data_IF_539911714361
#
_entry.id   IF_539911714361
#
_cell.length_a   1.000
_cell.length_b   1.000
_cell.length_c   1.000
_cell.angle_alpha   90.00
_cell.angle_beta   90.00
_cell.angle_gamma   90.00
#
_symmetry.space_group_name_H-M   'P 1'
#
loop_
_entity.id
_entity.type
_entity.pdbx_description
1 polymer ?
#
# COMPACT_ATOMS: atom_id res chain seq x y z
N UNK A 1 -9.41 -7.64 27.59
CA UNK A 1 -9.24 -9.06 26.61
C UNK A 1 -8.08 -8.16 25.65
N UNK A 2 -7.57 -9.35 25.76
CA UNK A 2 -5.88 -9.46 25.29
C UNK A 2 -5.90 -9.82 23.61
N UNK A 3 -6.36 -8.92 22.84
CA UNK A 3 -6.49 -8.42 21.18
C UNK A 3 -5.75 -9.77 20.56
N UNK A 4 -4.72 -10.31 20.40
CA UNK A 4 -3.89 -11.04 20.06
C UNK A 4 -4.90 -12.45 19.84
N UNK A 5 -5.07 -12.71 21.84
CA UNK A 5 -5.96 -14.39 22.24
C UNK A 5 -7.43 -13.79 21.24
N UNK A 6 -7.81 -13.22 21.19
CA UNK A 6 -9.19 -12.77 20.20
C UNK A 6 -8.78 -13.63 18.19
N UNK A 7 -7.55 -12.68 18.31
CA UNK A 7 -7.15 -13.22 16.73
C UNK A 7 -6.93 -14.46 16.63
N UNK A 8 -5.51 -14.82 17.55
CA UNK A 8 -5.83 -16.39 17.42
C UNK A 8 -6.90 -17.40 17.61
N UNK A 9 -8.07 -17.04 18.26
CA UNK A 9 -9.06 -17.71 18.57
C UNK A 9 -9.78 -17.63 16.91
N UNK A 10 -10.38 -16.42 16.45
CA UNK A 10 -10.57 -16.29 15.03
C UNK A 10 -10.28 -16.66 13.76
N UNK A 11 -8.96 -17.12 13.84
CA UNK A 11 -7.67 -17.67 12.66
C UNK A 11 -7.56 -19.05 12.91
N UNK A 12 -7.96 -19.86 13.85
CA UNK A 12 -7.70 -21.47 14.77
C UNK A 12 -7.72 -21.93 13.09
N UNK A 13 -9.12 -22.11 12.52
CA UNK A 13 -9.14 -22.98 11.58
C UNK A 13 -8.18 -22.59 10.37
N UNK A 14 -7.77 -21.46 9.61
CA UNK A 14 -6.98 -21.28 9.06
C UNK A 14 -5.46 -21.78 9.20
N UNK A 15 -5.35 -21.05 10.58
CA UNK A 15 -3.95 -21.65 11.25
C UNK A 15 -3.38 -22.91 10.79
N UNK A 16 -4.87 -24.28 11.18
CA UNK A 16 -5.12 -25.20 10.92
C UNK A 16 -4.32 -25.99 9.97
N UNK A 17 -4.61 -25.13 8.81
CA UNK A 17 -4.22 -25.56 7.49
C UNK A 17 -2.97 -25.55 7.01
N UNK A 18 -2.43 -24.59 7.67
CA UNK A 18 -0.74 -24.36 7.28
C UNK A 18 -0.14 -25.49 7.92
N UNK A 19 1.25 -25.48 7.17
CA UNK A 19 2.58 -26.89 7.67
C UNK A 19 2.90 -26.30 9.01
N UNK A 20 3.20 -26.99 9.91
CA UNK A 20 3.58 -27.16 11.72
C UNK A 20 4.52 -25.70 11.68
N UNK A 21 5.47 -26.22 11.11
CA UNK A 21 6.79 -24.85 10.55
C UNK A 21 6.19 -23.32 10.38
N UNK A 22 5.29 -23.13 9.10
CA UNK A 22 5.22 -21.76 9.57
C UNK A 22 4.28 -21.62 9.96
N UNK A 23 3.36 -22.47 10.97
CA UNK A 23 1.83 -21.55 12.30
C UNK A 23 2.74 -20.73 12.93
N UNK A 24 4.15 -21.15 13.78
CA UNK A 24 5.05 -20.56 14.42
C UNK A 24 5.16 -19.02 14.03
N UNK A 25 6.09 -19.05 13.18
CA UNK A 25 6.21 -17.75 12.11
C UNK A 25 5.60 -16.66 11.66
N UNK A 26 3.97 -17.30 11.85
CA UNK A 26 2.65 -16.29 11.42
C UNK A 26 2.06 -15.88 12.79
N UNK A 27 2.29 -16.33 13.67
CA UNK A 27 2.09 -16.41 15.03
C UNK A 27 3.12 -15.66 15.85
N UNK A 28 4.24 -15.28 15.52
CA UNK A 28 4.93 -14.50 16.04
C UNK A 28 4.73 -13.18 15.29
N UNK A 29 4.88 -13.72 13.88
CA UNK A 29 4.63 -12.00 13.29
C UNK A 29 3.21 -11.59 13.95
N UNK A 30 2.34 -11.86 13.92
CA UNK A 30 0.99 -10.86 14.13
C UNK A 30 1.41 -10.81 15.83
N UNK A 31 2.03 -11.77 16.42
CA UNK A 31 2.15 -11.36 18.25
C UNK A 31 2.85 -10.00 18.18
N UNK A 32 3.57 -9.76 17.09
CA UNK A 32 4.36 -8.51 17.27
C UNK A 32 4.11 -7.38 16.59
N UNK A 33 2.93 -7.92 15.75
CA UNK A 33 2.01 -6.53 15.34
C UNK A 33 0.98 -5.56 16.23
N UNK A 34 0.45 -7.40 17.04
CA UNK A 34 -0.76 -6.64 18.49
C UNK A 34 0.02 -6.09 19.64
N UNK A 35 1.77 -6.04 19.85
CA UNK A 35 1.97 -5.33 20.56
C UNK A 35 2.94 -3.82 20.21
N UNK A 36 2.17 -3.40 19.34
CA UNK A 36 2.55 -2.52 18.69
C UNK A 36 2.20 -0.85 18.90
N UNK A 37 2.38 0.07 18.79
CA UNK A 37 1.40 1.24 19.12
C UNK A 37 0.70 1.35 18.07
N UNK A 38 -0.28 2.31 18.66
CA UNK A 38 -1.76 2.30 17.80
C UNK A 38 -1.85 2.61 16.43
N UNK A 39 -2.25 2.18 15.17
CA UNK A 39 -1.83 2.95 13.52
C UNK A 39 -2.34 4.04 14.07
N UNK A 40 -2.26 5.27 13.39
CA UNK A 40 -2.63 6.32 12.84
C UNK A 40 -3.30 6.04 12.06
N UNK A 41 -4.30 7.16 11.34
CA UNK A 41 -5.12 7.20 10.39
C UNK A 41 -4.15 7.41 9.07
N UNK A 42 -4.44 6.90 8.24
CA UNK A 42 -3.58 7.15 6.74
C UNK A 42 -4.46 6.97 5.65
N UNK A 43 -3.66 7.70 4.56
CA UNK A 43 -4.76 8.02 3.56
C UNK A 43 -3.70 7.37 2.33
N UNK A 44 -5.21 7.09 1.15
CA UNK A 44 -4.71 6.99 0.11
C UNK A 44 -3.99 7.97 -0.82
N UNK A 45 -2.51 8.09 -1.46
CA UNK A 45 -2.20 9.17 -1.60
C UNK A 45 -1.01 9.69 -1.01
N UNK A 46 -1.53 9.65 0.19
CA UNK A 46 -0.60 9.29 1.11
C UNK A 46 1.39 8.43 1.19
N UNK A 47 2.20 9.29 1.25
CA UNK A 47 3.94 8.23 1.13
C UNK A 47 4.54 8.38 2.69
N UNK A 48 4.44 7.14 2.95
CA UNK A 48 5.38 6.85 4.16
C UNK A 48 6.50 6.21 3.99
N UNK A 49 7.46 5.80 4.93
CA UNK A 49 8.73 5.60 4.78
C UNK A 49 8.08 4.09 5.48
N UNK A 50 8.66 2.77 4.67
CA UNK A 50 8.67 1.33 5.62
C UNK A 50 10.01 0.52 5.01
N UNK A 51 9.92 -0.42 5.74
CA UNK A 51 11.09 -1.77 6.02
C UNK A 51 10.94 -2.89 5.71
N UNK A 52 10.43 -3.35 4.51
CA UNK A 52 10.28 -4.86 4.10
C UNK A 52 10.59 -6.25 5.28
N UNK A 53 11.83 -6.04 5.34
CA UNK A 53 12.79 -6.89 6.22
C UNK A 53 13.74 -6.11 7.19
N UNK A 54 13.97 -6.74 8.30
CA UNK A 54 15.03 -5.78 9.69
C UNK A 54 16.60 -5.49 8.84
N UNK A 55 16.51 -6.27 7.86
CA UNK A 55 17.98 -5.85 6.92
C UNK A 55 17.72 -5.12 5.81
N UNK A 56 16.50 -4.77 5.18
CA UNK A 56 16.01 -3.86 3.99
C UNK A 56 16.06 -2.46 4.67
N UNK A 57 16.68 -1.49 3.63
CA UNK A 57 16.96 -0.62 3.80
C UNK A 57 16.02 0.25 3.73
N UNK A 58 15.26 1.35 4.78
CA UNK A 58 13.85 1.89 4.42
C UNK A 58 14.05 2.65 3.17
N UNK A 59 12.52 2.66 2.91
CA UNK A 59 11.90 3.78 1.38
C UNK A 59 11.15 4.08 1.77
N UNK A 60 10.71 5.04 0.95
CA UNK A 60 9.49 5.89 0.77
C UNK A 60 8.30 4.49 0.40
N UNK A 61 7.09 4.44 0.27
CA UNK A 61 6.18 4.01 -0.16
C UNK A 61 4.74 4.39 -0.18
N UNK A 62 3.92 4.49 -1.39
CA UNK A 62 2.65 5.04 -1.69
C UNK A 62 2.14 4.40 -1.05
N UNK A 63 1.07 4.78 -0.50
CA UNK A 63 -0.37 3.88 0.13
C UNK A 63 -1.34 4.04 -0.83
N UNK A 64 -1.57 3.03 -1.79
CA UNK A 64 -1.92 2.78 -2.78
C UNK A 64 -3.66 2.57 -2.87
N UNK A 65 -3.85 1.69 -2.06
CA UNK A 65 -5.17 0.92 -1.49
C UNK A 65 -6.39 2.05 -1.22
N UNK A 66 -7.81 1.61 -1.46
CA UNK A 66 -8.67 3.06 -1.07
C UNK A 66 -8.92 3.10 0.63
N UNK A 67 -9.75 4.25 0.71
CA UNK A 67 -9.72 4.61 1.82
C UNK A 67 -10.89 3.92 2.48
N UNK A 68 -11.24 2.96 2.25
CA UNK A 68 -12.18 2.56 3.46
C UNK A 68 -11.42 1.24 3.82
N UNK A 69 -10.57 0.43 2.67
CA UNK A 69 -9.64 -0.28 3.73
C UNK A 69 -8.42 -0.11 4.44
N UNK A 70 -7.97 1.48 4.39
CA UNK A 70 -7.25 2.49 4.97
C UNK A 70 -7.62 1.87 6.37
N UNK A 71 -9.69 2.51 6.60
CA UNK A 71 -9.87 2.95 7.48
C UNK A 71 -10.14 1.51 7.85
N UNK A 72 -10.25 0.24 7.93
CA UNK A 72 -9.81 -1.30 8.03
C UNK A 72 -8.72 -1.40 8.77
N UNK A 73 -7.75 -0.74 8.45
CA UNK A 73 -6.06 -0.99 9.17
C UNK A 73 -6.22 -0.27 10.51
N UNK A 74 -6.53 1.10 10.44
CA UNK A 74 -6.15 1.67 11.52
C UNK A 74 -7.27 1.33 12.43
N UNK A 75 -8.35 0.52 12.37
CA UNK A 75 -9.52 -0.05 13.69
C UNK A 75 -9.16 -1.19 13.25
N UNK A 76 -7.86 -1.83 13.42
CA UNK A 76 -7.51 -2.65 13.27
C UNK A 76 -7.84 -4.32 13.27
N UNK A 77 -8.77 -3.97 12.21
CA UNK A 77 -10.02 -5.01 11.57
C UNK A 77 -8.59 -6.11 10.33
N UNK A 78 -8.14 -5.19 9.45
CA UNK A 78 -7.28 -5.49 8.84
C UNK A 78 -5.57 -4.95 8.99
N UNK A 79 -4.57 -5.98 8.47
CA UNK A 79 -2.88 -5.44 8.82
C UNK A 79 -2.72 -5.66 7.19
N UNK A 80 -2.88 -5.61 6.44
CA UNK A 80 -1.98 -5.56 4.73
C UNK A 80 -2.67 -4.42 4.05
N UNK A 81 -1.25 -3.72 3.58
CA UNK A 81 -2.06 -2.26 2.82
C UNK A 81 -1.21 -2.79 1.03
N UNK A 82 -1.67 -2.03 0.35
CA UNK A 82 -1.53 -2.23 -1.26
C UNK A 82 -1.06 -0.88 -1.24
N UNK A 83 0.72 -1.41 -1.95
CA UNK A 83 1.50 -0.50 -2.05
C UNK A 83 2.34 -0.10 -3.00
N UNK A 84 2.80 0.95 -3.65
CA UNK A 84 4.20 1.46 -4.80
C UNK A 84 5.03 1.64 -4.02
N UNK A 85 6.22 1.17 -4.82
CA UNK A 85 7.61 2.01 -3.60
C UNK A 85 7.79 2.90 -4.81
N UNK A 86 8.53 3.93 -4.21
CA UNK A 86 9.25 4.78 -5.03
C UNK A 86 10.85 4.56 -4.79
N UNK A 87 11.37 4.89 -6.31
CA UNK A 87 13.02 4.58 -6.58
C UNK A 87 13.32 6.49 -6.38
N UNK A 88 14.33 6.74 -5.69
CA UNK A 88 15.40 7.88 -6.38
C UNK A 88 16.66 7.34 -7.23
N UNK A 89 16.19 6.69 -8.10
CA UNK A 89 16.90 6.35 -9.39
C UNK A 89 15.83 6.41 -10.67
N UNK A 90 15.90 7.94 -11.43
CA UNK A 90 15.42 8.31 -12.37
C UNK A 90 15.61 7.29 -13.72
N UNK A 91 14.49 6.56 -14.22
CA UNK A 91 14.71 5.77 -15.50
C UNK A 91 14.26 6.41 -16.30
N UNK A 92 12.47 7.07 -16.04
CA UNK A 92 11.42 7.11 -17.03
C UNK A 92 10.74 5.98 -17.16
N UNK A 93 9.98 6.62 -18.20
CA UNK A 93 8.82 5.87 -18.87
C UNK A 93 7.62 5.19 -18.51
N UNK A 94 6.93 4.87 -19.29
CA UNK A 94 5.51 4.78 -18.94
C UNK A 94 4.96 3.91 -17.62
N UNK A 95 5.44 3.15 -17.21
CA UNK A 95 5.41 2.59 -15.80
C UNK A 95 5.83 3.14 -14.75
N UNK A 96 6.80 4.66 -14.70
CA UNK A 96 7.08 5.07 -13.78
C UNK A 96 6.81 6.63 -13.47
N UNK A 97 6.15 6.95 -12.43
CA UNK A 97 5.74 8.45 -12.58
C UNK A 97 6.59 9.28 -11.59
N UNK A 98 7.33 10.37 -12.48
CA UNK A 98 8.13 11.28 -11.65
C UNK A 98 7.53 12.41 -10.49
N UNK A 99 7.58 11.94 -9.52
CA UNK A 99 7.26 13.29 -8.47
C UNK A 99 8.47 13.54 -7.86
N UNK A 100 8.10 15.18 -8.19
CA UNK A 100 9.30 16.45 -7.83
C UNK A 100 9.64 16.40 -6.02
N UNK A 101 10.96 16.17 -5.72
CA UNK A 101 11.44 16.77 -4.56
C UNK A 101 10.60 17.87 -3.68
N UNK A 102 9.84 17.20 -3.10
CA UNK A 102 8.99 18.39 -2.02
C UNK A 102 8.37 17.82 -0.27
N UNK A 103 8.28 18.13 0.40
CA UNK A 103 7.93 18.60 1.87
C UNK A 103 9.44 17.53 2.55
N UNK A 104 9.26 16.41 2.78
CA UNK A 104 10.09 15.67 3.66
C UNK A 104 11.35 14.38 2.62
N UNK A 105 10.18 14.73 1.62
CA UNK A 105 11.34 13.95 0.36
C UNK A 105 12.96 14.69 0.16
N UNK A 106 14.11 13.75 0.08
CA UNK A 106 14.99 13.97 -0.23
C UNK A 106 15.45 14.63 -1.67
N UNK A 107 15.17 14.08 -2.58
CA UNK A 107 15.38 14.27 -3.61
C UNK A 107 13.90 13.57 -4.51
N UNK A 108 14.06 14.15 -5.93
CA UNK A 108 13.00 13.91 -7.03
C UNK A 108 13.26 12.34 -7.08
N UNK A 109 12.16 11.65 -7.04
CA UNK A 109 11.72 10.42 -7.00
C UNK A 109 10.85 9.96 -8.42
N UNK A 110 10.90 8.61 -8.33
CA UNK A 110 9.77 7.79 -9.33
C UNK A 110 9.23 7.02 -8.70
N UNK A 111 7.42 6.96 -8.64
CA UNK A 111 6.44 5.67 -8.40
C UNK A 111 6.72 4.43 -9.23
N UNK A 112 7.03 3.25 -8.90
CA UNK A 112 7.63 2.44 -9.29
C UNK A 112 6.12 1.57 -9.74
N UNK A 113 5.38 1.63 -10.32
CA UNK A 113 3.96 0.61 -10.47
C UNK A 113 3.94 -0.57 -10.89
N UNK A 114 4.75 -0.72 -11.92
CA UNK A 114 5.58 -2.36 -12.09
C UNK A 114 5.30 -3.43 -10.95
N UNK A 115 5.83 -2.43 -9.93
CA UNK A 115 6.52 -2.94 -8.27
C UNK A 115 4.98 -3.00 -7.33
N UNK A 116 4.33 -3.21 -7.57
CA UNK A 116 2.80 -2.97 -7.12
C UNK A 116 2.75 -4.12 -6.05
N UNK A 117 2.72 -4.08 -4.77
CA UNK A 117 2.69 -4.87 -3.66
C UNK A 117 1.90 -4.86 -2.32
N UNK A 118 2.08 -5.71 -1.70
CA UNK A 118 0.87 -6.09 -0.41
C UNK A 118 2.39 -5.75 0.75
N UNK A 119 2.09 -4.93 1.65
CA UNK A 119 3.13 -4.81 2.71
C UNK A 119 2.09 -5.24 4.28
N UNK A 120 3.25 -5.23 5.40
CA UNK A 120 2.19 -5.35 6.85
C UNK A 120 1.84 -3.80 7.23
N UNK A 121 1.02 -3.47 7.83
CA UNK A 121 0.91 -2.06 8.24
C UNK A 121 1.63 -1.91 9.63
N UNK A 122 2.60 -2.80 10.17
CA UNK A 122 3.48 -2.77 10.97
C UNK A 122 4.94 -2.90 10.47
N UNK A 123 5.31 -2.93 8.94
CA UNK A 123 6.33 -2.67 8.07
C UNK A 123 6.30 -1.08 7.48
N UNK A 124 5.21 -0.02 7.91
CA UNK A 124 5.48 1.41 7.46
C UNK A 124 5.57 1.84 8.94
N UNK A 125 6.78 3.11 8.82
CA UNK A 125 6.95 3.56 10.33
C UNK A 125 6.64 5.12 10.49
N UNK A 126 5.41 4.79 10.58
CA UNK A 126 4.51 6.30 11.09
C UNK A 126 5.17 7.01 12.25
N UNK A 127 5.86 6.58 13.05
CA UNK A 127 7.27 7.72 13.71
C UNK A 127 7.66 8.41 13.06
N UNK A 128 8.22 8.50 11.51
CA UNK A 128 9.28 9.19 11.13
C UNK A 128 8.10 10.36 10.24
N UNK A 129 6.28 9.82 10.70
CA UNK A 129 5.94 10.88 10.10
C UNK A 129 5.60 10.72 8.48
N UNK A 130 4.84 11.49 8.02
CA UNK A 130 4.11 11.61 6.66
C UNK A 130 5.30 12.23 5.79
N UNK A 131 6.07 11.31 4.50
CA UNK A 131 6.84 11.96 3.25
C UNK A 131 6.63 13.40 2.45
N UNK A 132 4.86 13.07 1.94
CA UNK A 132 4.41 14.20 1.39
C UNK A 132 3.07 13.46 0.59
N UNK A 133 2.14 14.21 0.22
CA UNK A 133 0.83 13.89 -0.11
C UNK A 133 0.64 13.90 -1.75
N UNK A 134 0.26 13.01 -2.98
CA UNK A 134 0.21 13.00 -4.57
C UNK A 134 -0.92 14.23 -4.50
N UNK A 135 -1.11 14.95 -5.36
CA UNK A 135 -2.19 15.61 -5.80
C UNK A 135 -3.21 14.46 -6.57
N UNK A 136 -4.54 15.34 -6.55
CA UNK A 136 -5.37 14.31 -7.88
C UNK A 136 -4.65 13.61 -8.68
N UNK A 137 -4.21 15.09 -9.67
CA UNK A 137 -3.55 14.88 -10.77
C UNK A 137 -2.65 13.41 -11.34
N UNK A 138 -1.39 13.92 -10.19
CA UNK A 138 -0.39 12.56 -9.68
C UNK A 138 -1.24 11.28 -9.61
N UNK A 139 -2.19 11.35 -8.70
CA UNK A 139 -2.89 10.35 -8.57
C UNK A 139 -3.50 9.66 -9.56
N UNK A 140 -4.44 10.50 -10.76
CA UNK A 140 -4.86 10.19 -11.86
C UNK A 140 -3.50 9.18 -12.80
N UNK A 141 -2.62 9.79 -13.02
CA UNK A 141 -1.37 9.04 -13.79
C UNK A 141 -0.97 7.64 -13.36
N UNK A 142 -0.63 8.08 -12.22
CA UNK A 142 -0.40 6.20 -11.31
C UNK A 142 -1.44 5.52 -11.65
N UNK A 143 -3.11 5.73 -11.39
CA UNK A 143 -3.86 4.97 -11.81
C UNK A 143 -3.86 4.06 -13.04
N UNK A 144 -3.52 5.35 -14.17
CA UNK A 144 -3.88 4.61 -15.47
C UNK A 144 -2.50 3.95 -15.55
N UNK A 145 -1.24 4.13 -15.03
CA UNK A 145 -0.18 3.67 -15.53
C UNK A 145 0.00 2.02 -14.21
N UNK A 146 -0.42 2.06 -13.15
CA UNK A 146 -1.47 0.50 -12.56
C UNK A 146 -2.45 -0.34 -13.69
N UNK A 147 -3.14 0.31 -14.05
CA UNK A 147 -4.32 -0.57 -15.51
C UNK A 147 -3.18 -0.80 -16.32
N UNK A 148 -2.39 0.19 -16.86
CA UNK A 148 -1.69 -0.48 -17.97
C UNK A 148 -0.85 -2.17 -17.18
N UNK A 149 -0.13 -1.58 -16.20
CA UNK A 149 0.63 -3.25 -15.77
C UNK A 149 -0.29 -4.18 -15.60
N UNK A 150 -1.64 -3.76 -15.11
CA UNK A 150 -2.90 -5.04 -15.05
C UNK A 150 -3.00 -5.52 -16.15
N UNK A 151 -3.49 -4.70 -16.97
CA UNK A 151 -3.84 -5.17 -18.42
C UNK A 151 -5.44 -4.73 -18.62
N UNK A 152 -5.51 -3.69 -17.43
CA UNK A 152 -7.22 -3.40 -17.28
C UNK A 152 -7.62 -2.51 -18.37
N UNK A 153 -8.60 -1.87 -19.21
CA UNK A 153 -9.15 -1.22 -20.41
C UNK A 153 -9.77 -0.45 -19.06
N UNK A 154 -9.31 1.21 -19.44
CA UNK A 154 -10.01 2.34 -18.44
C UNK A 154 -11.92 2.32 -19.35
N UNK A 155 -12.60 1.62 -18.47
CA UNK A 155 -14.34 1.51 -18.91
C UNK A 155 -14.86 2.92 -19.20
N UNK A 156 -14.11 3.97 -20.02
CA UNK A 156 -14.83 5.27 -20.24
C UNK A 156 -15.45 4.22 -21.63
N UNK A 157 -16.61 3.96 -21.46
CA UNK A 157 -18.29 4.17 -22.01
C UNK A 157 -18.63 5.52 -22.79
N UNK A 158 -17.68 5.38 -23.81
CA UNK A 158 -18.21 6.37 -25.11
C UNK A 158 -19.37 6.23 -25.22
N UNK A 159 -19.82 6.76 -24.69
CA UNK A 159 -21.44 7.19 -24.84
C UNK A 159 -21.86 8.41 -25.91
N UNK A 160 -21.28 8.49 -27.00
CA UNK A 160 -21.59 8.67 -28.15
C UNK A 160 -22.40 7.96 -28.98
N UNK A 161 -23.52 7.79 -28.68
CA UNK A 161 -24.70 7.40 -29.51
C UNK A 161 -25.09 8.67 -30.49
N UNK A 162 -23.98 8.61 -31.23
CA UNK A 162 -24.51 9.22 -32.27
C UNK A 162 -26.23 8.56 -32.99
N UNK A 163 -26.96 9.80 -32.94
CA UNK A 163 -28.57 9.65 -33.41
C UNK A 163 -27.75 9.85 -34.56
N UNK A 164 -28.08 9.11 -35.78
CA UNK A 164 -28.08 9.90 -37.11
C UNK A 164 -30.30 9.84 -37.66
N UNK A 165 -30.74 10.34 -36.88
CA UNK A 165 -31.66 10.59 -38.31
C UNK A 165 -31.38 10.82 -39.49
N UNK A 166 -32.20 9.80 -40.15
CA UNK A 166 -32.72 10.07 -41.94
C UNK A 166 -34.07 9.58 -41.86
#
# INVERSE_FOLDING_TARGET
MDKFKEWLKRNELALKCKPRTQRASYIEFFEGEFKGEKIPEFKRGEIYFAKLTDSAKTRPFLIYQNNFLNEACYKEIYHTVVVLPLSGQILGGDYRILIKKRDQMSKDSEIVTTAIGIISTGKIIFSKGLVTTLTETEMKKVDEAVMKVLGVKSGITDNSIGGSDA
#
